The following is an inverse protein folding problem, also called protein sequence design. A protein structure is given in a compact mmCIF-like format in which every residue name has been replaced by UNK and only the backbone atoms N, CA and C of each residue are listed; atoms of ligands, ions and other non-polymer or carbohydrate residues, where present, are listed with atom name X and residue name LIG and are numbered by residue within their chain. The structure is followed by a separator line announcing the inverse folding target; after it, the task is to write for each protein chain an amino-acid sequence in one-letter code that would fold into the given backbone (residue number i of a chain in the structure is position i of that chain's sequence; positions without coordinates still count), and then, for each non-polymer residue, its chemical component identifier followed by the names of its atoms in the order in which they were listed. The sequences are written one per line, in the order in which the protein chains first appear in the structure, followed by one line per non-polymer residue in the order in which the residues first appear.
data_IF_957610932402
#
_entry.id   IF_957610932402
#
_cell.length_a   1.000
_cell.length_b   1.000
_cell.length_c   1.000
_cell.angle_alpha   90.00
_cell.angle_beta   90.00
_cell.angle_gamma   90.00
#
_symmetry.space_group_name_H-M   'P 1'
#
loop_
_entity.id
_entity.type
_entity.pdbx_description
1 polymer ?
#
# COMPACT_ATOMS: atom_id res chain seq x y z
N UNK A 1 3.77 -14.36 28.44
CA UNK A 1 4.59 -13.46 27.55
C UNK A 1 6.21 -13.99 27.01
N UNK A 2 6.68 -13.49 27.61
CA UNK A 2 8.32 -13.63 27.60
C UNK A 2 8.30 -14.91 27.10
N UNK A 3 8.11 -16.04 28.10
CA UNK A 3 8.07 -17.72 28.03
C UNK A 3 8.07 -18.25 26.61
N UNK A 4 6.61 -17.76 26.01
CA UNK A 4 6.33 -18.09 24.75
C UNK A 4 7.14 -17.41 23.67
N UNK A 5 7.52 -16.35 24.16
CA UNK A 5 8.43 -15.92 22.55
C UNK A 5 9.52 -16.89 22.54
N UNK A 6 10.51 -17.39 23.90
CA UNK A 6 11.62 -18.18 23.97
C UNK A 6 11.07 -19.60 23.50
N UNK A 7 9.94 -20.08 23.92
CA UNK A 7 10.16 -21.54 23.32
C UNK A 7 9.42 -21.57 21.90
N UNK A 8 9.13 -20.61 21.31
CA UNK A 8 8.82 -19.92 20.02
C UNK A 8 10.00 -19.75 19.06
N UNK A 9 10.98 -19.09 19.71
CA UNK A 9 12.18 -18.94 19.04
C UNK A 9 12.55 -19.68 17.74
N UNK A 10 12.96 -18.96 16.54
CA UNK A 10 13.04 -19.46 15.45
C UNK A 10 12.00 -19.91 14.79
N UNK A 11 10.61 -19.95 15.47
CA UNK A 11 9.56 -20.76 14.45
C UNK A 11 8.33 -19.66 13.93
N UNK A 12 8.89 -17.62 13.98
CA UNK A 12 7.96 -17.71 13.48
C UNK A 12 8.01 -16.81 11.80
N UNK A 13 9.72 -17.51 11.21
CA UNK A 13 9.87 -17.17 9.80
C UNK A 13 8.36 -17.27 8.84
N UNK A 14 7.96 -18.48 8.91
CA UNK A 14 6.38 -18.89 8.72
C UNK A 14 5.42 -17.47 8.46
N UNK A 15 5.24 -16.92 9.85
CA UNK A 15 4.84 -15.55 10.07
C UNK A 15 4.59 -14.63 9.03
N UNK A 16 6.26 -14.28 9.26
CA UNK A 16 7.02 -13.53 8.47
C UNK A 16 6.68 -13.70 7.44
N UNK A 17 7.18 -14.48 6.55
CA UNK A 17 6.79 -14.70 5.04
C UNK A 17 5.71 -14.61 4.57
N UNK A 18 4.30 -15.21 5.50
CA UNK A 18 3.39 -15.14 4.64
C UNK A 18 2.54 -13.16 5.42
N UNK A 19 3.22 -12.51 5.61
CA UNK A 19 3.11 -10.88 6.15
C UNK A 19 3.66 -10.63 4.47
N UNK A 20 4.90 -10.41 4.33
CA UNK A 20 5.62 -10.19 2.72
C UNK A 20 5.15 -10.62 1.91
N UNK A 21 4.19 -12.05 1.77
CA UNK A 21 3.85 -12.27 0.48
C UNK A 21 2.75 -11.83 0.42
N UNK A 22 1.61 -10.79 1.46
CA UNK A 22 0.62 -10.41 1.46
C UNK A 22 0.57 -9.33 1.11
N UNK A 23 2.00 -8.11 1.73
CA UNK A 23 2.03 -6.77 0.86
C UNK A 23 2.65 -6.60 -0.33
N UNK A 24 3.46 -7.86 -1.14
CA UNK A 24 3.92 -8.36 -2.31
C UNK A 24 2.43 -8.46 -3.10
N UNK A 25 1.23 -9.18 -2.65
CA UNK A 25 -0.28 -9.12 -2.94
C UNK A 25 -0.98 -7.81 -3.41
N UNK A 26 -0.82 -6.73 -2.48
CA UNK A 26 -0.95 -6.15 -2.28
C UNK A 26 -1.05 -4.94 -3.46
N UNK A 27 0.89 -4.90 -3.61
CA UNK A 27 0.85 -4.57 -4.76
C UNK A 27 0.69 -4.48 -5.91
N UNK A 28 0.64 -6.13 -6.45
CA UNK A 28 -0.15 -7.14 -7.40
C UNK A 28 -1.40 -6.48 -7.73
N UNK A 29 -1.85 -6.61 -6.75
CA UNK A 29 -3.48 -6.09 -6.85
C UNK A 29 -3.74 -4.45 -7.20
N UNK A 30 -2.90 -3.23 -6.77
CA UNK A 30 -3.06 -2.14 -7.14
C UNK A 30 -2.19 -2.03 -9.09
N UNK A 31 -1.73 -2.73 -9.44
CA UNK A 31 -1.18 -3.30 -10.79
C UNK A 31 -2.42 -3.58 -11.56
N UNK A 32 -2.29 -4.59 -11.18
CA UNK A 32 -4.19 -5.38 -11.71
C UNK A 32 -5.28 -4.16 -12.19
N UNK A 33 -5.81 -3.37 -10.74
CA UNK A 33 -6.60 -2.75 -10.80
C UNK A 33 -6.77 -1.63 -11.96
N UNK A 34 -4.76 -1.05 -12.17
CA UNK A 34 -4.52 -0.46 -12.50
C UNK A 34 -4.88 -0.36 -14.15
N UNK A 35 -3.66 -1.76 -14.73
CA UNK A 35 -4.47 -2.42 -15.88
C UNK A 35 -5.97 -2.69 -16.49
N UNK A 36 -6.34 -3.06 -15.58
CA UNK A 36 -8.21 -3.64 -15.74
C UNK A 36 -9.00 -2.27 -16.18
N UNK A 37 -8.66 -1.28 -15.00
CA UNK A 37 -8.83 0.44 -15.38
C UNK A 37 -8.38 0.84 -16.71
N UNK A 38 -7.19 0.80 -16.79
CA UNK A 38 -6.79 1.17 -18.41
C UNK A 38 -7.70 0.45 -19.37
N UNK A 39 -7.65 -1.06 -19.46
CA UNK A 39 -8.11 -1.18 -20.46
C UNK A 39 -9.93 -1.05 -20.41
N UNK A 40 -10.47 -0.78 -19.46
CA UNK A 40 -11.65 -0.57 -19.55
C UNK A 40 -11.87 0.62 -20.07
N UNK A 41 -11.08 2.13 -20.10
CA UNK A 41 -11.17 3.48 -20.39
C UNK A 41 -10.35 3.42 -21.76
N UNK A 42 -10.05 2.43 -22.65
CA UNK A 42 -9.98 2.43 -23.87
C UNK A 42 -8.35 2.55 -24.08
N UNK A 43 -7.27 2.73 -22.81
CA UNK A 43 -6.14 2.45 -22.88
C UNK A 43 -5.58 4.19 -22.22
N UNK A 44 -6.48 5.25 -22.10
CA UNK A 44 -5.84 6.55 -22.16
C UNK A 44 -6.13 6.62 -20.40
N UNK A 45 -6.29 5.72 -19.30
CA UNK A 45 -5.98 5.71 -18.20
C UNK A 45 -4.73 6.37 -17.40
N UNK A 46 -3.44 5.77 -17.72
CA UNK A 46 -2.45 5.75 -17.19
C UNK A 46 -2.15 7.38 -17.58
N UNK A 47 -2.22 7.46 -18.89
CA UNK A 47 -1.89 9.02 -19.39
C UNK A 47 -2.76 10.30 -18.55
N UNK A 48 -3.80 10.08 -18.07
CA UNK A 48 -5.36 10.62 -17.86
C UNK A 48 -4.43 11.97 -16.82
N UNK A 49 -3.88 11.24 -15.63
CA UNK A 49 -3.39 12.25 -14.20
C UNK A 49 -2.64 13.23 -14.79
N UNK A 50 -1.39 12.87 -15.51
CA UNK A 50 -0.44 13.63 -16.08
C UNK A 50 -1.08 14.78 -16.94
N UNK A 51 -1.95 14.55 -17.98
CA UNK A 51 -2.60 15.11 -19.20
C UNK A 51 -3.37 16.03 -18.16
N UNK A 52 -3.97 16.16 -17.83
CA UNK A 52 -5.01 17.02 -16.22
C UNK A 52 -4.26 18.12 -15.89
N UNK A 53 -2.99 17.57 -15.14
CA UNK A 53 -2.37 18.09 -14.38
C UNK A 53 -1.43 19.46 -15.62
N UNK A 54 -0.57 18.84 -16.22
CA UNK A 54 -0.79 19.75 -17.63
C UNK A 54 -1.51 20.75 -18.02
N UNK A 55 -2.76 20.81 -18.29
CA UNK A 55 -4.02 20.85 -18.67
C UNK A 55 -4.29 22.36 -17.90
N UNK A 56 -4.25 21.76 -16.19
CA UNK A 56 -4.25 22.95 -15.59
C UNK A 56 -3.68 24.29 -15.70
N UNK A 57 -2.46 24.08 -16.48
CA UNK A 57 -1.78 25.63 -17.15
C UNK A 57 -2.10 26.29 -17.76
N UNK A 58 -2.74 25.45 -18.71
CA UNK A 58 -3.20 26.12 -19.94
C UNK A 58 -4.42 27.23 -19.97
N UNK A 59 -4.41 28.25 -21.08
CA UNK A 59 -6.04 29.22 -21.08
C UNK A 59 -6.67 27.90 -21.11
N UNK A 60 -8.17 28.72 -20.46
CA UNK A 60 -9.05 27.87 -20.24
C UNK A 60 -9.95 27.92 -22.05
N UNK A 61 -10.08 28.48 -23.06
CA UNK A 61 -10.37 28.57 -24.42
C UNK A 61 -9.96 26.88 -24.94
N UNK A 62 -8.54 26.37 -24.69
CA UNK A 62 -7.63 26.12 -25.53
C UNK A 62 -8.01 24.30 -24.87
N UNK A 63 -8.32 24.26 -23.61
CA UNK A 63 -8.65 22.87 -22.90
C UNK A 63 -9.92 22.18 -23.38
N UNK A 64 -9.02 21.46 -23.94
CA UNK A 64 -9.60 19.72 -24.50
C UNK A 64 -9.39 18.82 -23.32
N UNK A 65 -10.39 18.05 -22.67
CA UNK A 65 -10.46 17.37 -21.78
C UNK A 65 -10.30 15.68 -22.58
N UNK A 66 -9.15 15.14 -22.13
CA UNK A 66 -8.76 14.15 -23.40
C UNK A 66 -9.70 12.70 -22.73
N UNK A 67 -10.65 12.85 -21.35
CA UNK A 67 -11.25 12.01 -21.11
C UNK A 67 -12.91 12.45 -21.96
N UNK A 68 -13.10 13.12 -22.56
CA UNK A 68 -14.14 13.45 -23.23
C UNK A 68 -14.39 13.03 -24.26
N UNK A 69 -13.63 12.10 -25.53
CA UNK A 69 -13.81 11.29 -26.49
C UNK A 69 -14.51 9.83 -25.80
N UNK A 70 -14.03 8.89 -24.49
CA UNK A 70 -14.40 8.03 -23.90
C UNK A 70 -15.49 8.16 -23.39
N UNK A 71 -16.19 9.65 -22.24
CA UNK A 71 -17.47 10.22 -21.76
C UNK A 71 -17.62 11.71 -22.21
N UNK A 72 -18.37 10.99 -23.37
CA UNK A 72 -19.05 12.40 -23.88
C UNK A 72 -20.64 12.93 -23.02
N UNK A 73 -20.35 14.21 -22.58
CA UNK A 73 -21.22 14.56 -21.54
C UNK A 73 -22.41 14.52 -22.39
N UNK A 74 -22.39 15.20 -23.65
CA UNK A 74 -23.25 15.67 -24.99
C UNK A 74 -23.39 14.85 -26.13
N UNK A 75 -24.78 14.19 -25.58
CA UNK A 75 -25.07 13.20 -27.36
C UNK A 75 -26.04 13.61 -27.74
N UNK A 76 -26.13 13.31 -29.33
CA UNK A 76 -27.26 13.52 -29.78
C UNK A 76 -28.64 12.33 -29.78
N UNK A 77 -29.72 12.82 -29.69
CA UNK A 77 -30.75 12.29 -29.10
C UNK A 77 -31.61 12.22 -30.56
N UNK A 78 -32.08 11.20 -31.45
CA UNK A 78 -32.78 11.21 -32.89
C UNK A 78 -34.56 10.39 -32.34
N UNK A 79 -35.15 11.51 -32.17
CA UNK A 79 -36.55 10.96 -31.84
C UNK A 79 -37.84 10.86 -33.23
N UNK A 80 -38.14 9.88 -33.05
CA UNK A 80 -39.03 9.72 -34.65
C UNK A 80 -40.06 9.67 -34.31
N UNK A 81 -41.41 10.73 -34.26
CA UNK A 81 -42.62 11.11 -34.32
C UNK A 81 -43.45 10.77 -35.96
N UNK A 82 -44.69 10.24 -35.61
CA UNK A 82 -45.72 10.34 -36.93
C UNK A 82 -46.31 11.88 -36.99
N UNK A 83 -46.22 12.30 -37.82
CA UNK A 83 -47.01 13.70 -38.35
C UNK A 83 -48.20 12.90 -38.32
N UNK A 84 -49.17 14.15 -38.38
CA UNK A 84 -50.51 13.86 -38.76
C UNK A 84 -51.14 13.55 -40.50
N UNK A 85 -49.74 13.70 -41.17
CA UNK A 85 -50.26 12.80 -42.49
C UNK A 85 -49.48 11.31 -42.51
N UNK A 86 -49.40 10.74 -41.35
CA UNK A 86 -48.67 9.35 -41.27
C UNK A 86 -47.46 9.53 -41.88
N UNK A 87 -46.55 10.14 -41.76
CA UNK A 87 -45.11 10.57 -42.45
C UNK A 87 -44.10 10.38 -40.98
N UNK A 88 -43.39 9.83 -41.22
CA UNK A 88 -42.29 9.92 -39.80
C UNK A 88 -41.07 10.98 -40.07
N UNK A 89 -41.43 11.88 -38.95
CA UNK A 89 -40.76 13.14 -38.72
C UNK A 89 -39.54 12.69 -37.97
N UNK A 90 -38.36 13.28 -38.43
CA UNK A 90 -37.14 13.03 -37.39
C UNK A 90 -36.85 14.22 -36.73
N UNK A 91 -36.83 14.31 -35.52
CA UNK A 91 -36.67 15.97 -34.59
C UNK A 91 -35.49 15.14 -33.51
N UNK A 92 -34.31 15.94 -33.67
CA UNK A 92 -33.00 15.82 -33.23
C UNK A 92 -32.78 16.88 -31.59
N UNK A 93 -31.90 16.31 -30.88
CA UNK A 93 -32.32 17.30 -29.58
C UNK A 93 -30.94 16.51 -28.97
N UNK A 94 -30.28 17.41 -28.24
CA UNK A 94 -29.09 17.32 -27.39
C UNK A 94 -29.51 16.65 -26.18
N UNK A 95 -28.82 15.93 -25.85
CA UNK A 95 -28.84 15.52 -24.62
C UNK A 95 -27.96 15.08 -23.87
N UNK A 96 -27.97 15.79 -22.64
CA UNK A 96 -27.04 15.78 -21.39
C UNK A 96 -26.72 14.47 -20.88
N UNK A 97 -25.48 13.40 -20.65
CA UNK A 97 -25.28 12.56 -20.36
C UNK A 97 -24.74 12.48 -18.69
N UNK A 98 -25.57 12.83 -17.61
CA UNK A 98 -25.25 13.35 -16.51
C UNK A 98 -23.89 11.81 -15.83
N UNK A 99 -24.67 10.49 -16.24
CA UNK A 99 -23.36 9.45 -15.47
C UNK A 99 -22.40 9.68 -16.15
N UNK A 100 -21.99 10.33 -17.11
CA UNK A 100 -20.62 10.06 -17.79
C UNK A 100 -19.87 11.63 -16.99
N UNK A 101 -20.78 12.41 -16.64
CA UNK A 101 -19.77 13.54 -16.04
C UNK A 101 -19.21 13.21 -14.74
N UNK A 102 -19.98 12.67 -13.79
CA UNK A 102 -19.75 11.81 -12.94
C UNK A 102 -18.65 10.93 -13.00
N UNK A 103 -18.66 10.17 -13.95
CA UNK A 103 -17.26 9.20 -14.19
C UNK A 103 -16.24 9.93 -14.51
N UNK A 104 -16.33 10.69 -14.86
CA UNK A 104 -15.24 11.56 -15.59
C UNK A 104 -14.59 12.15 -14.01
N UNK A 105 -15.43 12.50 -13.02
CA UNK A 105 -14.93 13.39 -12.03
C UNK A 105 -14.35 12.09 -10.64
N UNK A 106 -15.20 10.89 -11.01
CA UNK A 106 -14.71 9.68 -10.21
C UNK A 106 -13.13 9.13 -10.66
N UNK A 107 -13.16 8.70 -11.53
CA UNK A 107 -11.91 8.15 -12.34
C UNK A 107 -10.97 9.14 -12.45
N UNK A 108 -10.95 10.49 -11.92
CA UNK A 108 -9.95 11.20 -11.77
C UNK A 108 -9.56 11.54 -10.26
N UNK A 109 -9.89 10.97 -9.80
CA UNK A 109 -9.56 10.59 -8.24
C UNK A 109 -8.90 9.75 -7.93
N UNK A 110 -10.10 8.42 -8.69
CA UNK A 110 -9.13 7.62 -8.63
C UNK A 110 -7.65 7.21 -9.34
N UNK A 111 -7.58 7.79 -10.54
CA UNK A 111 -6.03 7.68 -10.53
C UNK A 111 -5.11 8.67 -9.71
N UNK A 112 -5.17 9.73 -8.84
CA UNK A 112 -4.50 10.15 -8.00
C UNK A 112 -4.18 9.22 -7.02
N UNK A 113 -5.59 8.53 -6.22
CA UNK A 113 -5.74 7.49 -5.21
C UNK A 113 -4.82 6.29 -5.37
N UNK A 114 -4.79 5.74 -6.67
CA UNK A 114 -4.45 5.00 -7.23
C UNK A 114 -2.53 4.90 -7.28
N UNK A 115 -2.47 6.25 -7.62
CA UNK A 115 -0.97 6.99 -7.82
C UNK A 115 -0.34 7.43 -5.92
N UNK A 116 -1.07 7.50 -5.19
CA UNK A 116 -0.86 7.24 -3.41
C UNK A 116 -0.36 6.23 -2.90
N UNK A 117 -1.55 5.10 -3.30
CA UNK A 117 -1.47 3.91 -3.10
C UNK A 117 -0.10 3.06 -3.20
N UNK A 118 0.28 3.50 -4.76
CA UNK A 118 1.13 2.78 -5.46
C UNK A 118 2.44 3.27 -4.66
N UNK A 119 3.11 4.15 -4.48
CA UNK A 119 4.02 4.93 -4.13
C UNK A 119 4.24 4.72 -2.64
N UNK A 120 2.96 4.50 -1.44
CA UNK A 120 3.02 3.77 -0.17
C UNK A 120 3.48 2.85 -0.26
N UNK A 121 2.83 1.89 -1.33
CA UNK A 121 3.46 0.35 -1.15
C UNK A 121 4.75 -0.13 -1.23
N UNK A 122 5.11 1.14 -2.70
CA UNK A 122 6.59 0.25 -2.81
C UNK A 122 7.61 1.27 -1.72
N UNK A 123 7.17 2.00 -1.17
CA UNK A 123 8.31 2.62 0.02
C UNK A 123 8.18 1.39 1.10
N UNK A 124 7.30 0.90 1.46
CA UNK A 124 6.95 0.12 2.35
C UNK A 124 8.06 -1.64 1.83
N UNK A 125 7.60 -1.44 0.80
CA UNK A 125 8.73 -2.60 0.35
C UNK A 125 9.65 -2.49 0.28
N UNK A 126 10.09 -1.24 -0.37
CA UNK A 126 11.28 -0.73 -0.28
C UNK A 126 11.88 -0.88 1.18
N UNK A 127 11.58 -0.73 2.08
CA UNK A 127 11.42 -0.82 3.67
C UNK A 127 11.62 -2.25 3.64
N UNK A 128 10.50 -3.03 3.85
CA UNK A 128 10.96 -4.59 3.79
C UNK A 128 12.41 -5.18 3.31
N UNK A 129 12.27 -4.93 2.00
CA UNK A 129 13.62 -5.52 1.53
C UNK A 129 14.69 -4.69 2.00
N UNK A 130 15.09 -3.58 2.30
CA UNK A 130 16.32 -2.98 3.48
C UNK A 130 16.23 -4.09 4.72
N UNK A 131 15.38 -4.10 5.20
CA UNK A 131 15.33 -5.10 6.78
C UNK A 131 15.67 -6.60 6.06
N UNK A 132 14.92 -7.19 5.01
CA UNK A 132 15.24 -8.67 5.05
C UNK A 132 17.04 -8.89 4.49
N UNK A 133 17.63 -8.11 3.73
CA UNK A 133 18.87 -8.08 2.81
C UNK A 133 19.65 -7.62 4.40
N UNK A 134 19.76 -6.66 4.72
CA UNK A 134 20.63 -6.01 5.18
C UNK A 134 19.98 -5.87 7.44
N UNK A 135 21.08 -7.21 7.82
CA UNK A 135 21.25 -7.21 8.86
C UNK A 135 21.33 -6.14 10.07
N UNK A 136 22.59 -5.27 9.64
CA UNK A 136 22.97 -4.13 10.11
C UNK A 136 21.76 -3.15 10.43
N UNK A 137 20.63 -2.87 9.63
CA UNK A 137 19.72 -2.13 9.42
C UNK A 137 18.89 -2.32 10.73
N UNK A 138 18.12 -4.20 10.48
CA UNK A 138 17.70 -4.53 12.36
C UNK A 138 17.94 -4.39 13.24
N UNK A 139 19.59 -4.70 13.47
CA UNK A 139 20.06 -4.22 14.86
C UNK A 139 19.96 -2.24 15.04
N UNK A 140 20.20 -1.75 13.75
CA UNK A 140 19.73 -0.42 14.33
C UNK A 140 18.74 0.15 14.18
N UNK A 141 17.76 -0.15 13.91
CA UNK A 141 16.15 0.26 14.21
C UNK A 141 16.10 -0.38 15.71
N UNK A 142 16.02 -1.14 16.16
CA UNK A 142 16.01 -2.56 17.07
C UNK A 142 17.21 -1.36 18.32
N UNK A 143 17.71 -1.41 18.23
CA UNK A 143 18.70 -0.03 19.40
C UNK A 143 17.77 1.33 19.27
N UNK A 144 17.84 1.84 17.29
CA UNK A 144 17.04 2.85 17.73
C UNK A 144 16.14 3.02 18.67
N UNK A 145 14.75 2.36 18.70
CA UNK A 145 13.68 2.95 19.53
C UNK A 145 14.27 2.06 21.27
N UNK A 146 15.10 1.17 21.33
CA UNK A 146 15.17 0.89 22.73
C UNK A 146 16.28 1.60 23.39
N UNK A 147 17.44 2.34 22.88
CA UNK A 147 18.31 3.07 23.29
C UNK A 147 17.66 3.93 24.89
N UNK A 148 16.69 4.28 24.49
CA UNK A 148 15.94 5.24 25.46
C UNK A 148 15.44 4.87 26.56
N UNK A 149 15.36 3.75 26.72
CA UNK A 149 14.74 2.69 27.68
C UNK A 149 15.42 1.79 28.54
N UNK A 150 15.96 1.10 27.53
CA UNK A 150 16.90 -0.05 27.83
C UNK A 150 18.39 -0.15 27.31
N UNK A 151 19.26 -1.46 27.79
CA UNK A 151 20.23 -1.84 27.54
C UNK A 151 20.92 -1.43 26.03
N UNK A 152 21.56 -0.88 25.72
CA UNK A 152 21.86 -1.49 24.46
C UNK A 152 22.45 -2.47 23.99
N UNK A 153 23.14 -2.83 25.03
CA UNK A 153 24.04 -4.67 25.01
C UNK A 153 22.93 -5.62 24.87
N UNK A 154 22.04 -5.37 25.27
CA UNK A 154 20.78 -6.47 25.82
C UNK A 154 19.90 -6.35 24.21
N UNK A 155 19.91 -4.93 23.52
CA UNK A 155 19.02 -5.39 22.32
C UNK A 155 19.91 -5.38 21.15
N UNK A 156 21.53 -5.57 21.62
CA UNK A 156 22.31 -5.61 20.53
C UNK A 156 22.74 -7.12 20.33
N UNK A 157 22.60 -8.02 21.75
CA UNK A 157 22.72 -9.71 21.68
C UNK A 157 21.96 -9.89 21.27
N UNK A 158 20.23 -9.73 21.64
CA UNK A 158 19.34 -10.01 20.60
C UNK A 158 19.14 -9.83 19.15
N UNK A 159 19.34 -8.88 19.09
CA UNK A 159 19.34 -8.38 17.11
C UNK A 159 20.55 -9.70 16.58
N UNK A 160 21.81 -9.79 17.36
CA UNK A 160 22.53 -10.44 16.73
C UNK A 160 21.77 -12.34 16.62
N UNK A 161 21.44 -12.72 17.74
CA UNK A 161 20.58 -14.07 17.57
C UNK A 161 19.27 -14.11 17.24
N UNK A 162 19.09 -12.91 16.52
CA UNK A 162 17.74 -12.99 16.13
C UNK A 162 17.00 -13.22 14.85
N UNK A 163 16.15 -14.32 14.58
CA UNK A 163 16.15 -14.51 12.66
C UNK A 163 15.09 -13.25 12.12
N UNK A 164 14.82 -13.27 11.10
CA UNK A 164 13.71 -11.95 10.55
C UNK A 164 12.41 -12.46 11.30
N UNK A 165 11.87 -13.33 11.57
CA UNK A 165 10.67 -13.53 11.76
C UNK A 165 10.56 -13.09 13.16
N UNK A 166 11.60 -13.36 14.08
CA UNK A 166 11.36 -13.18 15.72
C UNK A 166 11.93 -11.68 15.70
N UNK A 167 12.66 -10.94 14.67
CA UNK A 167 13.08 -9.70 14.71
C UNK A 167 11.53 -8.67 14.33
N UNK A 168 11.10 -9.34 13.14
CA UNK A 168 9.85 -8.64 12.71
C UNK A 168 8.57 -8.54 13.70
N UNK A 169 8.73 -9.89 14.62
CA UNK A 169 7.61 -10.23 15.55
C UNK A 169 8.01 -8.77 16.77
N UNK A 170 9.44 -9.36 17.44
CA UNK A 170 9.71 -8.08 18.22
C UNK A 170 9.88 -6.73 17.92
N UNK A 171 9.69 -6.26 16.72
CA UNK A 171 9.70 -5.23 15.87
C UNK A 171 8.47 -4.60 16.10
N UNK A 172 7.36 -5.29 15.96
CA UNK A 172 5.97 -5.51 15.85
C UNK A 172 5.79 -5.00 16.89
N UNK A 173 6.08 -5.84 18.65
CA UNK A 173 6.00 -5.63 20.03
C UNK A 173 6.39 -3.95 20.19
N UNK A 174 7.46 -3.77 19.75
CA UNK A 174 8.19 -2.54 19.95
C UNK A 174 7.53 -1.63 19.31
N UNK A 175 6.60 -1.43 18.62
CA UNK A 175 5.48 -0.13 18.03
C UNK A 175 4.04 -0.49 18.47
N UNK A 176 3.96 -1.75 18.99
CA UNK A 176 2.57 -1.44 19.88
C UNK A 176 2.45 -1.31 21.65
N UNK A 177 3.73 -1.22 21.87
CA UNK A 177 4.01 -1.59 23.35
C UNK A 177 4.51 0.00 23.88
N UNK A 178 4.44 0.36 24.95
CA UNK A 178 5.06 1.51 25.77
C UNK A 178 6.68 0.98 26.13
N UNK A 179 7.29 2.29 25.44
CA UNK A 179 9.33 1.84 25.03
C UNK A 179 9.66 1.63 26.71
N UNK A 180 9.44 1.43 28.46
CA UNK A 180 10.10 0.87 29.33
C UNK A 180 9.66 -0.39 29.53
N UNK A 181 8.25 -0.54 29.46
CA UNK A 181 7.84 -2.18 29.20
C UNK A 181 8.11 -3.37 27.84
N UNK A 182 8.30 -2.43 27.02
CA UNK A 182 8.82 -3.16 25.87
C UNK A 182 10.59 -3.34 26.55
N UNK A 183 11.60 -2.73 26.92
CA UNK A 183 12.44 -2.71 27.40
C UNK A 183 12.67 -3.76 28.32
N UNK A 184 11.88 -4.08 29.48
CA UNK A 184 11.71 -4.99 30.24
C UNK A 184 11.70 -6.04 29.66
N UNK A 185 10.48 -6.44 29.10
CA UNK A 185 10.61 -7.84 28.47
C UNK A 185 11.87 -8.34 27.67
N UNK A 186 12.47 -7.02 27.11
CA UNK A 186 13.54 -7.65 26.14
C UNK A 186 14.98 -8.27 27.36
N UNK A 187 15.04 -7.43 28.58
CA UNK A 187 16.01 -8.05 29.32
C UNK A 187 15.71 -9.52 30.30
N UNK A 188 14.59 -9.44 30.61
CA UNK A 188 13.82 -11.09 31.02
C UNK A 188 14.32 -11.74 29.59
N UNK A 189 13.63 -11.46 28.41
CA UNK A 189 13.83 -12.38 27.67
C UNK A 189 15.65 -12.62 27.43
N UNK A 190 16.34 -11.57 27.04
CA UNK A 190 17.86 -11.65 27.50
C UNK A 190 18.22 -12.87 28.29
N UNK A 191 18.18 -12.32 29.59
CA UNK A 191 18.36 -13.53 31.18
C UNK A 191 17.94 -14.95 30.19
N UNK A 192 16.51 -15.24 29.92
CA UNK A 192 15.86 -16.45 29.65
C UNK A 192 17.02 -17.28 28.19
N UNK A 193 17.31 -16.30 27.80
CA UNK A 193 18.53 -17.28 26.70
C UNK A 193 19.66 -17.51 26.90
N UNK A 194 20.24 -16.69 27.99
CA UNK A 194 21.68 -16.91 28.73
C UNK A 194 21.17 -18.07 29.61
N UNK A 195 20.48 -18.29 30.86
CA UNK A 195 20.08 -19.27 31.38
C UNK A 195 20.06 -20.76 30.69
N UNK A 196 19.22 -20.35 29.32
CA UNK A 196 18.99 -21.47 28.22
C UNK A 196 20.58 -22.22 27.48
N UNK A 197 21.32 -21.05 27.35
CA UNK A 197 22.82 -21.27 26.82
C UNK A 197 23.55 -22.09 28.15
N UNK A 198 23.34 -21.68 28.65
CA UNK A 198 24.34 -22.31 30.21
C UNK A 198 24.12 -23.72 30.39
N UNK A 199 22.45 -23.70 30.63
CA UNK A 199 22.43 -25.06 30.52
C UNK A 199 22.64 -26.09 29.97
N UNK A 200 22.58 -25.70 28.47
CA UNK A 200 22.26 -26.63 27.44
C UNK A 200 24.33 -26.80 27.06
N UNK A 201 25.19 -25.86 27.82
CA UNK A 201 26.98 -26.07 27.84
C UNK A 201 27.14 -27.38 28.76
N UNK A 202 26.25 -26.97 30.15
CA UNK A 202 26.75 -28.23 31.02
C UNK A 202 26.43 -29.51 30.68
N UNK A 203 25.57 -29.98 29.73
CA UNK A 203 25.02 -31.16 29.28
C UNK A 203 25.96 -31.97 28.72
#
# INVERSE_FOLDING_TARGET
MVDYLYYNWGRHNIWAIKYVVCETLNLLNIILQLIITNQFLGGEFMTYGTQVVEFMNYEPQNRSDPMYEIFPRITKCSFHRYGPSGSIERHDALCVLSINILNEKIYLALWFWFLFLLVLTILLMLYRMATLLFKPVRSKLMLGRNARYGSRDTAYFVAEKCDFGDWYLLNTLSRNMNGPVFAEVLKKLTRKMEEGDDATLKA
#
